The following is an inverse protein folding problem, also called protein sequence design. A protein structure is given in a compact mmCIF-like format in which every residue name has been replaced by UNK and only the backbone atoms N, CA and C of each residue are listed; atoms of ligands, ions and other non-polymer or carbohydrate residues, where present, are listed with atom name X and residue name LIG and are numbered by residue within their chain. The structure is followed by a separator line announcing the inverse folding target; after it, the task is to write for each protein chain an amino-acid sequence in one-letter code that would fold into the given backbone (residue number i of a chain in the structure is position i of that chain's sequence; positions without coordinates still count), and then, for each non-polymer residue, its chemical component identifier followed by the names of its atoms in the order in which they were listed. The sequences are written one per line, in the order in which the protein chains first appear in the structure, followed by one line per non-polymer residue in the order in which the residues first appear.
data_IF_114770904691
#
_entry.id   IF_114770904691
#
_cell.length_a   1.000
_cell.length_b   1.000
_cell.length_c   1.000
_cell.angle_alpha   90.00
_cell.angle_beta   90.00
_cell.angle_gamma   90.00
#
_symmetry.space_group_name_H-M   'P 1'
#
loop_
_entity.id
_entity.type
_entity.pdbx_description
1 polymer ?
#
# COMPACT_ATOMS: atom_id res chain seq x y z
N UNK A 1 7.94 -6.69 9.81
CA UNK A 1 7.64 -7.04 8.49
C UNK A 1 6.08 -7.79 7.76
N UNK A 2 5.57 -7.37 8.27
CA UNK A 2 4.29 -8.20 7.45
C UNK A 2 3.48 -7.70 6.15
N UNK A 3 3.47 -6.60 5.93
CA UNK A 3 2.96 -5.66 4.95
C UNK A 3 3.42 -6.22 3.59
N UNK A 4 5.07 -6.36 3.35
CA UNK A 4 5.79 -7.29 2.28
C UNK A 4 5.54 -8.56 2.23
N UNK A 5 5.14 -9.07 3.22
CA UNK A 5 5.01 -10.64 3.22
C UNK A 5 3.55 -10.85 2.92
N UNK A 6 2.46 -9.85 3.22
CA UNK A 6 1.55 -9.72 2.42
C UNK A 6 1.36 -9.16 1.03
N UNK A 7 1.95 -8.68 0.75
CA UNK A 7 2.15 -8.51 -0.98
C UNK A 7 2.81 -9.33 -2.04
N UNK A 8 3.61 -10.30 -0.91
CA UNK A 8 4.29 -10.84 -2.09
C UNK A 8 3.10 -12.09 -2.17
N UNK A 9 2.27 -12.29 -1.02
CA UNK A 9 1.24 -13.62 -0.88
C UNK A 9 0.27 -12.98 -2.21
N UNK A 10 -0.24 -11.68 -1.93
CA UNK A 10 -1.36 -11.06 -3.04
C UNK A 10 -0.64 -11.03 -4.49
N UNK A 11 0.38 -11.00 -4.66
CA UNK A 11 0.65 -10.59 -5.78
C UNK A 11 1.19 -12.20 -6.62
N UNK A 12 1.59 -13.28 -5.62
CA UNK A 12 1.28 -14.71 -6.39
C UNK A 12 0.11 -15.12 -6.92
N UNK A 13 -0.67 -14.45 -5.80
CA UNK A 13 -2.57 -15.09 -6.50
C UNK A 13 -2.80 -14.22 -7.03
N UNK A 14 -2.29 -13.01 -7.52
CA UNK A 14 -3.41 -11.56 -8.74
C UNK A 14 -2.18 -11.09 -9.74
N UNK A 15 -1.48 -11.48 -9.32
CA UNK A 15 -0.34 -10.90 -10.39
C UNK A 15 0.34 -9.77 -9.63
N UNK A 16 1.15 -9.05 -10.70
CA UNK A 16 2.01 -8.60 -10.01
C UNK A 16 1.31 -6.70 -10.57
N UNK A 17 0.81 -5.77 -10.05
CA UNK A 17 0.11 -4.45 -10.27
C UNK A 17 1.17 -3.64 -10.93
N UNK A 18 0.88 -2.95 -11.82
CA UNK A 18 1.32 -1.92 -12.29
C UNK A 18 1.50 -0.62 -11.18
N UNK A 19 0.70 -0.27 -10.13
CA UNK A 19 0.94 1.47 -9.69
C UNK A 19 -0.05 0.65 -8.00
N UNK A 20 0.47 0.99 -7.53
CA UNK A 20 -0.04 0.78 -6.18
C UNK A 20 -0.60 2.19 -5.39
N UNK A 21 -1.38 2.55 -4.93
CA UNK A 21 -1.73 3.34 -3.70
C UNK A 21 -2.08 3.15 -2.55
N UNK A 22 -1.04 3.93 -1.82
CA UNK A 22 -1.05 3.40 -0.29
C UNK A 22 -1.41 4.67 0.44
N UNK A 23 -1.86 4.93 1.97
CA UNK A 23 -2.16 6.16 2.81
C UNK A 23 -0.47 6.21 3.17
N UNK A 24 -0.21 7.06 3.85
CA UNK A 24 0.82 8.13 4.43
C UNK A 24 1.45 7.18 5.76
N UNK A 25 0.43 6.11 6.15
CA UNK A 25 0.60 5.41 6.95
C UNK A 25 2.17 4.95 7.47
N UNK A 26 2.25 4.97 8.89
CA UNK A 26 3.67 4.43 9.24
C UNK A 26 4.47 2.93 8.79
N UNK A 27 3.45 2.03 8.01
CA UNK A 27 3.54 1.12 7.80
C UNK A 27 3.82 1.24 6.44
N UNK A 28 3.37 2.19 5.69
CA UNK A 28 3.55 2.20 4.26
C UNK A 28 4.74 3.09 3.84
N UNK A 29 5.44 3.92 4.61
CA UNK A 29 6.34 5.04 4.33
C UNK A 29 7.55 4.54 4.58
N UNK A 30 8.11 3.22 5.07
CA UNK A 30 9.65 2.41 5.70
C UNK A 30 10.27 2.66 4.14
N UNK A 31 11.55 2.47 3.80
CA UNK A 31 12.51 2.54 3.00
C UNK A 31 12.58 1.09 2.44
N UNK A 32 12.20 0.46 3.39
CA UNK A 32 12.26 -1.65 2.68
C UNK A 32 11.06 -1.74 1.73
N UNK A 33 9.32 -0.68 1.94
CA UNK A 33 8.86 -1.25 1.12
C UNK A 33 9.07 -0.41 -0.33
N UNK A 34 9.45 0.83 -0.20
CA UNK A 34 9.65 1.57 -1.06
C UNK A 34 10.86 1.18 -2.03
N UNK A 35 11.68 0.41 -1.52
CA UNK A 35 12.92 -0.64 -2.19
C UNK A 35 12.46 -2.05 -3.04
N UNK A 36 11.05 -2.77 -2.19
CA UNK A 36 10.47 -3.75 -2.76
C UNK A 36 9.69 -3.33 -3.97
N UNK A 37 8.71 -2.14 -3.72
CA UNK A 37 8.23 -1.94 -4.73
C UNK A 37 8.84 -1.59 -6.38
N UNK A 38 10.43 -0.49 -6.10
CA UNK A 38 11.22 -0.42 -6.45
C UNK A 38 11.72 -1.18 -7.61
N UNK A 39 11.73 -2.75 -6.71
CA UNK A 39 12.73 -4.03 -7.53
C UNK A 39 11.58 -4.37 -8.37
N UNK A 40 10.53 -4.21 -8.20
CA UNK A 40 9.31 -4.99 -8.68
C UNK A 40 8.41 -4.03 -10.00
N UNK A 41 9.22 -3.05 -10.29
CA UNK A 41 8.40 -1.92 -11.28
C UNK A 41 7.61 -1.60 -10.92
N UNK A 42 6.76 -1.86 -9.57
CA UNK A 42 6.17 -0.96 -8.86
C UNK A 42 5.67 0.47 -9.12
N UNK A 43 4.90 1.18 -9.38
CA UNK A 43 4.64 2.53 -9.38
C UNK A 43 3.94 2.82 -8.26
N UNK A 44 4.54 2.99 -6.86
CA UNK A 44 4.17 3.45 -5.81
C UNK A 44 3.84 5.23 -5.48
N UNK A 45 2.40 5.13 -5.28
CA UNK A 45 2.17 6.58 -5.04
C UNK A 45 1.64 6.71 -3.97
N UNK A 46 1.90 7.36 -2.48
CA UNK A 46 1.30 7.60 -1.58
C UNK A 46 0.43 8.69 -1.43
N UNK A 47 -1.04 8.26 -1.54
CA UNK A 47 -1.98 9.44 -1.08
C UNK A 47 -1.44 10.04 0.03
N UNK A 48 -1.32 11.64 -0.03
CA UNK A 48 -1.68 12.64 0.82
C UNK A 48 -2.54 12.09 1.65
N UNK A 49 -2.79 12.24 2.88
CA UNK A 49 -3.99 11.98 3.36
C UNK A 49 -4.63 13.55 2.72
N UNK A 50 -5.64 13.34 1.96
CA UNK A 50 -6.22 14.74 1.34
C UNK A 50 -7.64 14.87 2.24
N UNK A 51 -7.23 16.32 2.87
CA UNK A 51 -8.02 16.45 3.71
C UNK A 51 -9.87 15.73 4.57
N UNK A 52 -10.63 15.71 5.15
CA UNK A 52 -11.35 15.06 4.77
C UNK A 52 -12.71 15.18 4.25
N UNK A 53 -12.54 15.31 3.18
CA UNK A 53 -13.63 15.78 2.36
C UNK A 53 -13.94 14.98 1.31
N UNK A 54 -13.58 13.91 1.24
CA UNK A 54 -13.57 12.59 0.21
C UNK A 54 -13.41 11.56 -0.12
N UNK A 55 -13.26 10.74 1.15
CA UNK A 55 -12.92 9.60 1.44
C UNK A 55 -14.25 8.87 2.51
N UNK A 56 -15.53 8.67 1.41
CA UNK A 56 -16.34 8.23 1.85
C UNK A 56 -16.34 7.07 0.65
N UNK A 57 -16.31 5.64 1.36
CA UNK A 57 -16.33 4.40 0.56
C UNK A 57 -15.04 4.10 0.85
N UNK A 58 -14.97 3.22 1.68
CA UNK A 58 -13.79 1.84 2.12
C UNK A 58 -12.70 2.49 3.53
N UNK A 59 -13.38 3.30 4.86
CA UNK A 59 -13.28 2.89 6.10
C UNK A 59 -13.17 1.43 6.42
N UNK A 60 -12.72 0.60 6.10
CA UNK A 60 -13.30 -0.81 6.79
C UNK A 60 -12.52 -1.28 8.02
N UNK A 61 -13.26 -1.59 8.80
CA UNK A 61 -13.32 -1.48 10.38
C UNK A 61 -12.31 -2.30 10.74
N UNK A 62 -11.36 -2.00 11.65
CA UNK A 62 -10.25 -3.13 12.11
C UNK A 62 -10.58 -2.59 13.33
N UNK A 63 -11.54 -2.52 14.28
CA UNK A 63 -11.52 -2.86 15.57
C UNK A 63 -10.98 -4.49 16.28
N UNK A 64 -10.01 -4.50 17.25
CA UNK A 64 -10.11 -4.86 18.71
C UNK A 64 -9.02 -4.53 19.02
#
# INVERSE_FOLDING_TARGET
QHTIKHFLLTFATLGVPKEIKTDNGPAYTSRKLKEFFSERGIEHKTSIPAKPTGQSIVKRTHQT
#
